data_IF_576307569493
#
_entry.id   IF_576307569493
#
_cell.length_a   1.000
_cell.length_b   1.000
_cell.length_c   1.000
_cell.angle_alpha   90.00
_cell.angle_beta   90.00
_cell.angle_gamma   90.00
#
_symmetry.space_group_name_H-M   'P 1'
#
loop_
_entity.id
_entity.type
_entity.pdbx_description
1 polymer ?
#
# COMPACT_ATOMS: atom_id res chain seq x y z
N UNK A 1 -2.41 17.65 -15.81
CA UNK A 1 -2.77 16.38 -15.09
C UNK A 1 -4.10 16.27 -14.20
N UNK A 2 -5.10 15.57 -14.48
CA UNK A 2 -6.41 15.84 -14.00
C UNK A 2 -5.83 15.14 -12.30
N UNK A 3 -7.15 15.68 -11.67
CA UNK A 3 -7.20 15.19 -10.03
C UNK A 3 -7.30 13.65 -9.75
N UNK A 4 -7.93 12.77 -11.11
CA UNK A 4 -8.17 11.67 -11.39
C UNK A 4 -7.22 10.71 -11.39
N UNK A 5 -6.15 11.38 -12.26
CA UNK A 5 -4.77 10.35 -12.00
C UNK A 5 -4.33 10.25 -10.57
N UNK A 6 -4.18 11.10 -9.56
CA UNK A 6 -3.81 11.16 -8.45
C UNK A 6 -4.53 10.33 -7.47
N UNK A 7 -5.74 10.25 -7.47
CA UNK A 7 -7.06 9.29 -6.51
C UNK A 7 -6.88 8.01 -7.15
N UNK A 8 -6.61 7.60 -8.24
CA UNK A 8 -6.55 5.92 -8.20
C UNK A 8 -5.21 5.50 -7.76
N UNK A 9 -4.17 5.88 -7.16
CA UNK A 9 -2.79 5.75 -7.22
C UNK A 9 -3.01 5.99 -5.92
N UNK A 10 -3.72 6.31 -4.89
CA UNK A 10 -3.56 6.73 -3.38
C UNK A 10 -4.74 5.15 -3.48
N UNK A 11 -6.23 5.15 -4.37
CA UNK A 11 -6.46 4.21 -3.89
C UNK A 11 -6.06 2.81 -4.27
N UNK A 12 -5.36 2.26 -5.14
CA UNK A 12 -4.55 1.34 -4.90
C UNK A 12 -3.18 1.25 -4.17
N UNK A 13 -3.04 2.20 -3.40
CA UNK A 13 -2.62 2.39 -1.91
C UNK A 13 -3.17 1.60 -1.05
N UNK A 14 -4.51 2.04 -0.88
CA UNK A 14 -5.33 1.45 0.86
C UNK A 14 -5.77 0.37 0.10
N UNK A 15 -5.94 -0.26 -1.37
CA UNK A 15 -6.19 -1.61 -1.47
C UNK A 15 -5.30 -2.43 -1.32
N UNK A 16 -3.71 -2.35 -1.27
CA UNK A 16 -2.78 -2.59 -1.34
C UNK A 16 -2.15 -3.00 0.10
N UNK A 17 -2.36 -1.86 0.80
CA UNK A 17 -2.25 -1.96 2.31
C UNK A 17 -3.02 -3.02 3.03
N UNK A 18 -4.94 -2.79 2.88
CA UNK A 18 -5.62 -3.56 3.71
C UNK A 18 -5.15 -5.14 2.66
N UNK A 19 -4.76 -5.62 1.88
CA UNK A 19 -4.32 -6.89 1.25
C UNK A 19 -3.25 -7.41 2.53
N UNK A 20 -2.15 -6.84 2.19
CA UNK A 20 -1.03 -7.18 2.79
C UNK A 20 -1.51 -7.36 4.72
N UNK A 21 -2.48 -6.15 5.12
CA UNK A 21 -2.48 -6.39 6.66
C UNK A 21 -3.29 -7.99 6.88
N UNK A 22 -4.65 -8.14 6.04
CA UNK A 22 -5.27 -9.65 6.05
C UNK A 22 -4.39 -11.04 5.45
N UNK A 23 -3.29 -10.33 4.61
CA UNK A 23 -2.55 -11.89 4.28
C UNK A 23 -1.18 -11.95 5.59
N UNK A 24 -1.14 -11.02 6.51
CA UNK A 24 -0.53 -11.36 7.02
C UNK A 24 -0.81 -11.25 8.72
N UNK A 25 -2.10 -10.84 8.91
CA UNK A 25 -2.73 -11.17 10.18
C UNK A 25 -2.25 -12.42 11.52
N UNK A 26 -2.21 -13.45 10.28
CA UNK A 26 -2.25 -15.00 10.87
C UNK A 26 -0.87 -15.42 11.56
N UNK A 27 0.13 -14.57 11.16
CA UNK A 27 1.74 -14.47 11.84
C UNK A 27 2.08 -13.93 12.84
N UNK A 28 2.76 -14.28 13.62
CA UNK A 28 3.60 -13.92 14.80
C UNK A 28 4.98 -13.35 14.78
N UNK A 29 5.97 -13.82 14.00
CA UNK A 29 6.55 -13.36 13.44
C UNK A 29 7.17 -13.86 11.51
N UNK A 30 8.43 -13.08 11.40
CA UNK A 30 8.96 -13.03 10.20
C UNK A 30 8.99 -14.58 9.70
N UNK A 31 9.92 -15.33 10.34
CA UNK A 31 10.07 -16.66 9.62
C UNK A 31 9.00 -17.24 9.29
N UNK A 32 7.87 -17.30 10.28
CA UNK A 32 6.53 -17.91 9.37
C UNK A 32 5.74 -17.48 8.86
N UNK A 33 5.56 -15.92 8.64
CA UNK A 33 5.22 -15.35 7.46
C UNK A 33 6.27 -16.13 6.27
N UNK A 34 7.37 -15.82 6.43
CA UNK A 34 8.27 -16.17 4.75
C UNK A 34 7.85 -17.78 4.35
N UNK A 35 8.00 -18.83 5.05
CA UNK A 35 7.52 -19.75 4.93
C UNK A 35 6.05 -19.93 4.51
N UNK A 36 5.01 -18.76 4.56
CA UNK A 36 4.04 -19.03 3.83
C UNK A 36 4.25 -18.60 2.36
N UNK A 37 4.45 -19.05 1.51
CA UNK A 37 5.14 -19.06 0.15
C UNK A 37 3.91 -18.10 -0.80
N UNK A 38 2.92 -18.74 -0.48
CA UNK A 38 1.52 -17.56 -1.11
C UNK A 38 1.39 -16.25 -0.33
N UNK A 39 1.71 -16.37 1.02
CA UNK A 39 1.14 -15.07 1.94
C UNK A 39 2.24 -13.90 1.30
N UNK A 40 3.53 -14.23 1.57
CA UNK A 40 5.00 -14.12 1.67
C UNK A 40 4.84 -13.19 -0.04
N UNK A 41 4.74 -14.06 -1.20
CA UNK A 41 4.77 -13.47 -2.29
C UNK A 41 3.53 -12.57 -2.55
N UNK A 42 2.39 -12.42 -2.21
CA UNK A 42 1.48 -11.62 -2.19
C UNK A 42 1.65 -10.46 -1.61
N UNK A 43 2.10 -10.48 -0.55
CA UNK A 43 2.65 -9.40 0.27
C UNK A 43 3.61 -8.62 -0.27
N UNK A 44 5.19 -9.11 -0.82
CA UNK A 44 5.69 -8.45 -1.80
C UNK A 44 4.97 -8.27 -2.61
N UNK A 45 4.28 -8.29 -3.75
CA UNK A 45 3.93 -7.82 -4.66
C UNK A 45 2.59 -6.97 -4.38
N UNK A 46 2.09 -6.42 -3.83
CA UNK A 46 1.31 -5.55 -2.89
C UNK A 46 2.04 -4.57 -2.61
N UNK A 47 3.31 -4.75 -2.01
CA UNK A 47 4.30 -3.86 -1.43
C UNK A 47 5.10 -2.67 -2.34
N UNK A 48 5.47 -3.66 -3.54
CA UNK A 48 5.25 -3.39 -4.68
C UNK A 48 4.74 -2.10 -5.23
N UNK A 49 3.37 -2.58 -5.68
CA UNK A 49 2.11 -1.74 -5.68
C UNK A 49 2.14 -0.46 -4.76
N UNK A 50 2.24 -0.53 -3.49
CA UNK A 50 2.24 0.86 -2.77
C UNK A 50 3.85 1.25 -2.84
N UNK A 51 5.02 1.35 -3.53
CA UNK A 51 6.36 1.59 -3.86
C UNK A 51 5.85 2.51 -5.23
N UNK A 52 5.64 1.82 -6.27
CA UNK A 52 4.75 2.41 -7.38
C UNK A 52 4.30 2.97 -7.63
N UNK A 53 3.16 3.53 -6.92
CA UNK A 53 2.40 4.06 -6.60
C UNK A 53 2.45 5.41 -5.92
N UNK A 54 3.37 5.55 -4.49
CA UNK A 54 4.16 6.24 -3.93
C UNK A 54 5.18 7.06 -4.94
N UNK A 55 5.64 6.15 -5.51
CA UNK A 55 6.87 6.77 -6.99
C UNK A 55 6.06 8.07 -7.63
N UNK A 56 5.20 7.40 -8.09
CA UNK A 56 4.21 8.46 -8.57
C UNK A 56 3.66 9.71 -8.21
N UNK A 57 2.80 9.34 -7.29
CA UNK A 57 2.90 10.34 -6.40
C UNK A 57 3.35 11.53 -6.14
N UNK A 58 5.09 10.86 -5.46
CA UNK A 58 6.33 12.18 -5.96
C UNK A 58 6.32 12.76 -6.80
N UNK A 59 6.28 11.69 -7.85
CA UNK A 59 6.78 12.40 -9.83
C UNK A 59 5.57 13.59 -9.95
N UNK A 60 4.24 13.60 -9.28
CA UNK A 60 3.35 14.59 -9.43
C UNK A 60 3.08 15.50 -8.97
N UNK A 61 4.00 15.51 -7.37
CA UNK A 61 4.26 16.49 -6.84
C UNK A 61 3.24 16.52 -5.19
N UNK A 62 2.77 15.39 -5.42
CA UNK A 62 2.15 15.10 -3.82
C UNK A 62 2.67 14.92 -2.87
N UNK A 63 3.28 14.17 -3.16
CA UNK A 63 4.40 13.57 -2.17
C UNK A 63 6.03 13.85 -2.22
N UNK A 64 6.41 14.46 -0.52
CA UNK A 64 7.42 15.04 -0.65
C UNK A 64 8.66 13.96 -1.05
N UNK A 65 9.69 14.22 -1.84
CA UNK A 65 10.39 12.98 -2.34
C UNK A 65 11.75 12.50 -1.10
N UNK A 66 12.10 13.34 -0.22
CA UNK A 66 12.71 13.61 1.04
C UNK A 66 12.17 12.57 2.02
N UNK A 67 11.00 12.56 2.05
CA UNK A 67 9.69 12.33 3.53
C UNK A 67 9.38 10.43 2.76
N UNK A 68 9.20 10.35 1.46
CA UNK A 68 8.37 9.14 0.64
C UNK A 68 9.46 7.93 0.29
N UNK A 69 10.76 8.92 -0.35
CA UNK A 69 11.26 8.14 -1.30
C UNK A 69 12.00 6.99 -0.58
N UNK A 70 11.98 6.55 0.96
CA UNK A 70 12.39 5.17 1.42
C UNK A 70 11.37 3.76 1.03
N UNK A 71 10.03 4.50 0.68
CA UNK A 71 8.84 3.48 0.32
C UNK A 71 9.50 3.14 -1.07
N UNK A 72 10.03 4.07 -1.85
CA UNK A 72 10.15 3.63 -3.53
C UNK A 72 11.57 2.54 -4.06
N UNK A 73 12.53 3.09 -2.85
CA UNK A 73 13.67 2.63 -2.62
C UNK A 73 13.28 1.27 -1.91
N UNK A 74 12.50 0.90 -0.98
CA UNK A 74 12.53 -0.56 -0.53
C UNK A 74 11.59 -1.17 -1.80
N UNK A 75 10.38 -1.01 -2.25
CA UNK A 75 10.24 -1.53 -3.82
C UNK A 75 11.29 -1.82 -4.69
N UNK A 76 12.15 -0.68 -4.89
CA UNK A 76 13.16 -1.22 -5.77
C UNK A 76 14.35 -2.69 -5.27
N UNK A 77 14.59 -2.51 -3.79
CA UNK A 77 14.79 -3.71 -3.14
C UNK A 77 14.21 -5.27 -3.63
N UNK A 78 12.78 -5.04 -3.33
CA UNK A 78 11.72 -6.39 -3.52
C UNK A 78 12.04 -6.76 -5.40
N UNK A 79 12.20 -5.92 -6.06
CA UNK A 79 11.75 -6.07 -7.17
C UNK A 79 13.39 -6.59 -8.32
N UNK A 80 14.27 -6.06 -7.11
CA UNK A 80 15.73 -6.45 -7.75
C UNK A 80 16.43 -7.92 -6.80
N UNK A 81 15.49 -7.87 -6.18
CA UNK A 81 16.20 -8.82 -4.92
C UNK A 81 15.97 -10.20 -4.88
N UNK A 82 15.66 -10.79 -6.26
CA UNK A 82 15.27 -12.37 -6.96
C UNK A 82 16.38 -13.51 -5.72
N UNK A 83 17.62 -12.60 -4.82
CA UNK A 83 18.19 -13.82 -3.98
C UNK A 83 18.12 -12.33 -2.44
N UNK A 84 17.83 -13.36 -1.00
CA UNK A 84 18.28 -12.54 -0.27
C UNK A 84 17.20 -11.16 0.52
N UNK A 85 15.76 -11.22 0.24
CA UNK A 85 15.27 -10.00 1.02
C UNK A 85 15.14 -10.55 1.80
N UNK A 86 15.45 -9.87 2.73
CA UNK A 86 15.63 -10.03 4.45
C UNK A 86 13.72 -10.17 4.92
N UNK A 87 13.40 -11.05 5.71
CA UNK A 87 12.54 -11.38 6.16
C UNK A 87 11.96 -10.44 7.50
N UNK A 88 13.01 -10.20 8.34
CA UNK A 88 12.58 -9.25 9.21
C UNK A 88 12.45 -7.46 9.08
N UNK A 89 13.22 -7.13 7.61
CA UNK A 89 13.10 -5.91 7.09
C UNK A 89 11.52 -5.67 6.43
N UNK A 90 11.25 -6.85 5.62
CA UNK A 90 9.39 -6.90 5.14
C UNK A 90 8.52 -6.79 6.43
N UNK A 91 8.62 -7.95 7.52
CA UNK A 91 8.25 -8.10 8.56
C UNK A 91 8.18 -6.56 9.69
N UNK A 92 9.15 -6.15 9.63
CA UNK A 92 9.23 -4.25 10.08
C UNK A 92 8.09 -3.72 9.46
N UNK A 93 8.04 -3.55 7.74
CA UNK A 93 7.75 -2.41 6.97
C UNK A 93 5.80 -3.07 7.37
N UNK A 94 5.57 -4.31 7.38
CA UNK A 94 4.41 -4.51 7.18
C UNK A 94 3.70 -4.33 8.57
N UNK A 95 4.62 -4.79 9.82
CA UNK A 95 3.87 -4.45 11.45
C UNK A 95 3.61 -2.76 11.63
N UNK A 96 4.96 -1.44 11.22
CA UNK A 96 5.41 -0.55 12.16
C UNK A 96 5.23 0.15 11.30
N UNK A 97 5.44 0.45 9.39
CA UNK A 97 5.61 1.38 8.43
C UNK A 97 3.86 1.61 7.37
N UNK A 98 3.35 0.58 7.26
CA UNK A 98 2.24 0.44 6.39
C UNK A 98 0.69 1.73 7.19
N UNK A 99 0.81 0.92 8.61
CA UNK A 99 -0.34 1.60 9.10
C UNK A 99 -0.16 3.39 9.03
N UNK A 100 1.46 3.53 9.50
CA UNK A 100 1.54 4.96 9.76
C UNK A 100 1.63 5.36 8.05
N UNK A 101 1.68 5.19 7.39
CA UNK A 101 2.18 5.45 5.93
C UNK A 101 0.70 5.75 5.14
N UNK A 102 -0.23 4.96 5.75
CA UNK A 102 -1.60 4.65 5.81
C UNK A 102 -2.49 6.66 6.04
N UNK A 103 -1.95 6.64 7.24
CA UNK A 103 -2.76 7.77 8.21
C UNK A 103 -2.06 8.62 7.40
N UNK A 104 -0.68 9.03 7.10
CA UNK A 104 -0.28 10.00 6.65
C UNK A 104 -0.71 10.37 5.52
N UNK A 105 -0.77 9.72 4.34
CA UNK A 105 -1.52 9.76 3.00
C UNK A 105 -3.04 10.09 3.40
N UNK A 106 -3.73 10.00 4.47
CA UNK A 106 -5.18 10.52 4.52
C UNK A 106 -5.22 11.75 5.24
N UNK A 107 -4.31 12.37 5.84
CA UNK A 107 -4.23 13.66 5.94
C UNK A 107 -3.22 14.55 4.56
N UNK A 108 -2.74 14.32 3.90
CA UNK A 108 -2.24 14.63 2.80
C UNK A 108 -3.50 14.99 1.79
N UNK A 109 -4.36 14.18 1.94
CA UNK A 109 -5.74 13.89 0.78
C UNK A 109 -6.60 14.89 1.61
N UNK A 110 -6.84 15.38 2.46
CA UNK A 110 -7.59 15.86 3.51
C UNK A 110 -6.77 17.96 3.24
N UNK A 111 -5.69 17.92 3.53
CA UNK A 111 -4.70 18.94 3.36
C UNK A 111 -5.31 19.68 1.92
N UNK A 112 -5.21 18.45 0.84
CA UNK A 112 -4.82 19.12 -0.37
C UNK A 112 -5.75 18.97 -1.05
N UNK A 113 -7.10 18.97 0.14
CA UNK A 113 -8.73 18.48 -1.07
C UNK A 113 -8.77 17.55 -1.92
N UNK A 114 -7.95 16.48 -1.90
CA UNK A 114 -8.22 15.93 -3.01
C UNK A 114 -9.44 14.90 -2.94
N UNK A 115 -10.51 14.76 -4.08
CA UNK A 115 -11.47 13.64 -4.58
C UNK A 115 -11.28 12.43 -4.78
N UNK A 116 -11.26 11.24 -4.02
CA UNK A 116 -11.08 10.09 -4.57
C UNK A 116 -12.75 9.29 -3.65
N UNK A 117 -13.61 9.75 -3.93
CA UNK A 117 -14.72 8.82 -3.33
C UNK A 117 -15.47 8.52 -5.06
N UNK A 118 -15.14 9.32 -5.86
CA UNK A 118 -15.37 8.11 -7.30
C UNK A 118 -14.82 7.02 -7.50
N UNK A 119 -13.36 6.81 -6.97
CA UNK A 119 -12.28 5.68 -7.46
C UNK A 119 -12.65 4.78 -6.33
N UNK A 120 -13.16 5.45 -4.95
CA UNK A 120 -13.70 4.23 -4.05
C UNK A 120 -14.64 3.72 -4.23
N UNK A 121 -15.60 4.51 -4.74
CA UNK A 121 -16.80 3.75 -5.59
C UNK A 121 -16.56 2.74 -6.57
N UNK A 122 -15.97 3.30 -7.02
CA UNK A 122 -15.47 1.88 -8.86
C UNK A 122 -14.86 1.14 -7.47
N UNK A 123 -13.87 1.39 -7.19
CA UNK A 123 -12.86 0.20 -6.23
C UNK A 123 -14.46 -0.39 -5.44
N UNK A 124 -15.17 0.03 -4.71
CA UNK A 124 -16.12 -0.75 -4.24
C UNK A 124 -16.87 -1.72 -4.88
N UNK A 125 -17.66 -1.06 -6.02
CA UNK A 125 -18.11 -2.31 -6.87
C UNK A 125 -17.68 -3.23 -8.11
N UNK A 126 -16.12 -3.07 -7.91
CA UNK A 126 -15.32 -4.10 -8.80
C UNK A 126 -15.37 -5.19 -7.33
N UNK A 127 -14.94 -4.58 -6.35
CA UNK A 127 -14.84 -5.88 -5.14
C UNK A 127 -15.99 -6.06 -4.27
N UNK A 128 -16.93 -6.02 -5.12
CA UNK A 128 -18.22 -6.18 -3.91
C UNK A 128 -18.38 -7.18 -3.27
N UNK A 129 -17.77 -8.67 -4.01
CA UNK A 129 -17.71 -9.97 -3.32
C UNK A 129 -16.70 -9.84 -1.58
N UNK A 130 -16.15 -9.43 -2.11
CA UNK A 130 -15.16 -9.02 -0.96
C UNK A 130 -15.38 -7.80 0.36
N UNK A 131 -16.15 -8.42 1.28
CA UNK A 131 -16.89 -7.59 2.29
C UNK A 131 -15.60 -7.16 3.16
N UNK A 132 -14.69 -7.80 3.63
CA UNK A 132 -13.65 -7.15 4.56
C UNK A 132 -13.14 -5.80 3.56
N UNK A 133 -12.73 -5.95 2.38
CA UNK A 133 -12.39 -4.62 1.60
C UNK A 133 -13.12 -3.69 1.39
N UNK A 134 -14.57 -4.08 0.69
CA UNK A 134 -15.79 -3.19 0.78
C UNK A 134 -15.91 -2.14 2.36
N UNK A 135 -15.67 -2.99 3.31
CA UNK A 135 -15.70 -2.22 4.37
C UNK A 135 -14.62 -1.35 5.16
N UNK A 136 -13.51 -1.63 4.37
CA UNK A 136 -12.38 -1.16 4.98
C UNK A 136 -12.62 0.22 3.82
N UNK A 137 -12.83 0.38 2.63
CA UNK A 137 -13.03 1.09 1.89
C UNK A 137 -13.87 2.20 1.79
N UNK A 138 -15.04 1.91 2.74
CA UNK A 138 -15.92 2.84 3.36
C UNK A 138 -15.33 3.65 4.75
N UNK A 139 -14.34 2.61 5.19
CA UNK A 139 -13.30 3.73 6.45
C UNK A 139 -12.34 4.63 6.28
N UNK A 140 -12.36 4.46 4.99
CA UNK A 140 -10.86 5.81 4.15
C UNK A 140 -11.24 6.80 3.30
N UNK A 141 -12.96 6.44 3.17
CA UNK A 141 -13.93 7.38 2.39
C UNK A 141 -13.62 8.50 2.99
#
# INVERSE_FOLDING_TARGET
MSSRDLSLYIVDIFIAINKIQRYTKEFANAEDFKWSELQWDATLRELEIVGEATNTLIKLGLLENEKYRKIVDFRNLIVHGYFGIDENEVWNVVQDKLSPFLYELKEVIMEQNIDIKDDISYAKLENFKNIELVEFLNSVE
#
